data_IF_324070626325
#
_entry.id   IF_324070626325
#
_cell.length_a   1.000
_cell.length_b   1.000
_cell.length_c   1.000
_cell.angle_alpha   90.00
_cell.angle_beta   90.00
_cell.angle_gamma   90.00
#
_symmetry.space_group_name_H-M   'P 1'
#
loop_
_entity.id
_entity.type
_entity.pdbx_description
1 polymer ?
#
# COMPACT_ATOMS: atom_id res chain seq x y z
N UNK A 1 -2.01 -13.99 31.37
CA UNK A 1 -1.48 -15.16 29.96
C UNK A 1 -1.54 -14.37 28.65
N UNK A 2 0.20 -14.20 28.17
CA UNK A 2 0.43 -13.86 27.19
C UNK A 2 -0.57 -14.71 26.30
N UNK A 3 -0.66 -13.96 24.83
CA UNK A 3 -1.04 -14.81 23.79
C UNK A 3 0.03 -15.54 23.47
N UNK A 4 0.09 -16.66 23.11
CA UNK A 4 1.00 -17.21 22.09
C UNK A 4 1.23 -16.59 20.70
N UNK A 5 1.53 -15.78 20.25
CA UNK A 5 1.91 -14.98 19.27
C UNK A 5 2.15 -16.10 18.13
N UNK A 6 0.96 -16.61 17.33
CA UNK A 6 1.51 -17.67 16.57
C UNK A 6 2.50 -16.77 15.35
N UNK A 7 3.46 -18.15 14.97
CA UNK A 7 4.15 -17.95 14.17
C UNK A 7 3.69 -17.63 12.63
N UNK A 8 3.85 -16.50 12.59
CA UNK A 8 3.46 -15.91 10.81
C UNK A 8 4.31 -17.42 10.07
N UNK A 9 3.95 -18.13 9.04
CA UNK A 9 3.88 -18.65 7.86
C UNK A 9 4.07 -18.10 6.44
N UNK A 10 4.99 -17.81 5.88
CA UNK A 10 4.60 -17.75 4.64
C UNK A 10 4.72 -18.85 3.44
N UNK A 11 3.56 -19.06 2.83
CA UNK A 11 3.88 -20.44 1.91
C UNK A 11 2.55 -19.96 0.77
N UNK A 12 2.99 -19.48 -0.36
CA UNK A 12 1.96 -18.92 -1.63
C UNK A 12 2.95 -19.66 -2.54
N UNK A 13 1.97 -20.80 -3.57
CA UNK A 13 2.58 -20.98 -4.69
C UNK A 13 1.46 -20.83 -5.95
N UNK A 14 0.71 -20.06 -5.68
CA UNK A 14 -0.34 -19.47 -6.47
C UNK A 14 -1.63 -19.00 -6.21
N UNK A 15 -2.53 -18.15 -6.80
CA UNK A 15 -3.29 -17.62 -6.91
C UNK A 15 -4.76 -18.07 -6.60
N UNK A 16 -4.91 -19.20 -6.31
CA UNK A 16 -6.67 -20.38 -6.17
C UNK A 16 -6.17 -21.18 -5.35
N UNK A 17 -4.88 -21.79 -4.08
CA UNK A 17 -5.26 -22.89 -3.24
C UNK A 17 -6.30 -21.90 -2.29
N UNK A 18 -6.33 -22.74 -1.31
CA UNK A 18 -7.08 -22.16 -0.04
C UNK A 18 -6.71 -20.74 0.57
N UNK A 19 -7.12 -19.54 0.25
CA UNK A 19 -6.15 -18.55 1.34
C UNK A 19 -6.86 -18.69 2.71
N UNK A 20 -4.96 -18.20 3.83
CA UNK A 20 -5.42 -18.49 4.80
C UNK A 20 -4.94 -17.19 5.31
N UNK A 21 -3.79 -16.59 5.23
CA UNK A 21 -3.48 -15.24 5.78
C UNK A 21 -3.22 -14.10 4.35
N UNK A 22 -3.63 -13.43 4.80
CA UNK A 22 -3.31 -11.79 3.73
C UNK A 22 -2.92 -10.98 3.95
N UNK A 23 -2.09 -10.09 3.59
CA UNK A 23 -2.09 -8.02 3.53
C UNK A 23 -2.93 -7.38 3.03
N UNK A 24 -3.91 -6.72 3.54
CA UNK A 24 -5.01 -5.95 2.90
C UNK A 24 -4.39 -4.78 3.70
N UNK A 25 -4.09 -3.74 1.87
CA UNK A 25 -3.71 -1.96 1.82
C UNK A 25 -4.76 -1.16 3.15
N UNK A 26 -3.98 -0.51 2.57
CA UNK A 26 -4.63 0.95 3.71
C UNK A 26 -4.85 2.06 2.73
N UNK A 27 -5.65 2.87 2.70
CA UNK A 27 -6.22 4.20 1.69
C UNK A 27 -5.53 5.53 2.83
N UNK A 28 -5.51 5.58 4.14
CA UNK A 28 -4.86 6.30 4.82
C UNK A 28 -3.59 7.18 4.26
N UNK A 29 -3.87 8.47 4.38
CA UNK A 29 -2.69 9.55 3.67
C UNK A 29 -2.31 9.20 2.51
N UNK A 30 -3.22 8.86 1.33
CA UNK A 30 -2.44 8.20 0.34
C UNK A 30 -2.46 9.71 -1.16
N UNK A 31 -1.55 9.84 -1.45
CA UNK A 31 -1.10 10.72 -2.24
C UNK A 31 -1.28 10.96 -3.44
N UNK A 32 -1.99 11.78 -3.97
CA UNK A 32 -1.76 11.85 -5.67
C UNK A 32 -0.14 12.46 -6.16
N UNK A 33 0.40 11.88 -6.29
CA UNK A 33 1.74 11.98 -6.51
C UNK A 33 2.30 12.91 -6.81
N UNK A 34 3.66 13.75 -6.63
CA UNK A 34 4.60 15.19 -7.06
C UNK A 34 4.67 14.56 -8.34
N UNK A 35 4.62 15.08 -9.52
CA UNK A 35 5.08 14.90 -10.85
C UNK A 35 6.40 14.23 -10.62
N UNK A 36 6.06 13.04 -11.08
CA UNK A 36 7.40 12.91 -11.65
C UNK A 36 7.40 11.81 -12.98
N UNK A 37 8.80 11.55 -14.09
CA UNK A 37 8.84 10.90 -15.09
C UNK A 37 8.30 9.85 -15.24
N UNK A 38 7.88 9.04 -14.36
CA UNK A 38 7.33 7.83 -14.63
C UNK A 38 5.62 8.16 -14.55
N UNK A 39 5.00 9.03 -13.44
CA UNK A 39 4.00 9.08 -13.72
C UNK A 39 3.14 10.61 -13.85
N UNK A 40 2.61 11.59 -14.21
CA UNK A 40 1.83 12.73 -14.20
C UNK A 40 0.50 12.60 -14.62
N UNK A 41 -0.29 13.20 -13.33
CA UNK A 41 -1.81 12.72 -13.31
C UNK A 41 -2.32 13.83 -13.70
N UNK A 42 -3.34 13.73 -15.00
CA UNK A 42 -3.50 14.88 -15.36
C UNK A 42 -5.64 14.89 -15.30
N UNK A 43 -6.20 15.44 -14.86
CA UNK A 43 -7.76 15.22 -15.08
C UNK A 43 -8.43 16.27 -14.88
N UNK A 44 -8.07 17.25 -15.75
CA UNK A 44 -8.39 18.42 -15.68
C UNK A 44 -10.49 18.88 -15.80
N UNK A 45 -11.12 17.63 -16.83
CA UNK A 45 -12.06 17.82 -16.57
C UNK A 45 -13.26 17.51 -15.26
N UNK A 46 -12.45 16.89 -14.26
CA UNK A 46 -12.72 17.27 -12.34
C UNK A 46 -12.03 18.09 -12.00
N UNK A 47 -11.14 19.09 -12.40
CA UNK A 47 -10.64 20.22 -11.30
C UNK A 47 -9.60 20.00 -11.15
N UNK A 48 -8.27 18.86 -11.32
CA UNK A 48 -7.56 18.42 -10.82
C UNK A 48 -6.45 18.82 -12.11
N UNK A 49 -5.76 19.61 -12.55
CA UNK A 49 -4.67 20.07 -13.83
C UNK A 49 -3.33 18.89 -13.61
N UNK A 50 -2.95 19.58 -15.11
CA UNK A 50 -1.65 18.54 -14.95
C UNK A 50 -0.59 19.38 -13.72
N UNK A 51 0.31 18.27 -13.25
CA UNK A 51 1.07 18.98 -12.07
C UNK A 51 0.42 19.50 -10.91
N UNK A 52 -0.97 18.86 -10.66
CA UNK A 52 -1.72 19.02 -9.97
C UNK A 52 -1.08 17.30 -9.05
N UNK A 53 -0.80 18.04 -7.38
CA UNK A 53 -0.30 16.76 -6.35
C UNK A 53 -1.12 17.24 -5.14
N UNK A 54 -1.13 16.18 -4.38
CA UNK A 54 -1.61 16.32 -2.98
C UNK A 54 -2.28 15.30 -2.21
N UNK A 55 -2.92 15.26 -0.76
CA UNK A 55 -3.44 14.44 -0.61
C UNK A 55 -5.04 13.76 -1.32
N UNK A 56 -5.39 12.69 -1.23
CA UNK A 56 -6.91 12.29 -1.65
C UNK A 56 -7.96 13.33 -1.01
N UNK A 57 -9.25 13.60 -1.27
CA UNK A 57 -9.91 14.10 0.14
C UNK A 57 -10.51 12.80 0.71
N UNK A 58 -10.46 13.99 2.00
CA UNK A 58 -10.67 12.85 2.94
C UNK A 58 -11.62 12.14 3.00
N UNK A 59 -12.77 12.88 2.41
CA UNK A 59 -14.29 11.60 1.98
C UNK A 59 -14.00 10.96 0.82
N UNK A 60 -13.12 10.41 0.43
CA UNK A 60 -12.89 9.49 -0.48
C UNK A 60 -12.07 8.56 0.37
N UNK A 61 -11.01 9.61 1.27
CA UNK A 61 -9.85 8.03 1.99
C UNK A 61 -11.45 7.30 2.96
N UNK A 62 -11.82 8.19 3.81
CA UNK A 62 -12.85 7.68 4.51
C UNK A 62 -13.84 6.37 3.82
N UNK A 63 -14.60 6.87 2.70
CA UNK A 63 -15.26 5.58 1.91
C UNK A 63 -14.52 4.54 1.57
N UNK A 64 -12.71 4.73 0.85
CA UNK A 64 -12.28 3.60 0.99
C UNK A 64 -12.07 2.74 1.66
N UNK A 65 -11.51 3.22 2.93
CA UNK A 65 -11.29 2.45 4.12
C UNK A 65 -12.21 1.83 4.61
N UNK A 66 -13.62 2.29 4.66
CA UNK A 66 -14.89 1.60 4.99
C UNK A 66 -15.45 0.38 3.91
N UNK A 67 -14.70 0.68 2.62
CA UNK A 67 -15.00 -0.41 1.43
C UNK A 67 -13.92 -1.79 2.22
N UNK A 68 -12.40 -1.02 2.70
CA UNK A 68 -11.59 -1.80 3.18
C UNK A 68 -11.56 -2.85 4.12
N UNK A 69 -11.96 -2.12 5.17
CA UNK A 69 -12.93 -2.57 6.51
C UNK A 69 -13.53 -3.98 6.14
N UNK A 70 -14.87 -3.48 5.69
CA UNK A 70 -15.91 -4.32 4.76
C UNK A 70 -15.36 -5.38 4.38
N UNK A 71 -14.54 -5.26 3.46
CA UNK A 71 -13.40 -6.48 3.24
C UNK A 71 -12.57 -7.61 3.96
N UNK A 72 -12.21 -6.91 4.71
CA UNK A 72 -11.33 -7.21 6.08
C UNK A 72 -12.48 -8.39 6.60
N UNK A 73 -13.64 -7.92 7.34
CA UNK A 73 -14.49 -8.52 7.90
C UNK A 73 -15.07 -9.72 6.96
N UNK A 74 -15.51 -9.44 5.64
CA UNK A 74 -15.47 -10.93 4.48
C UNK A 74 -14.87 -11.56 4.87
N UNK A 75 -13.28 -11.74 5.15
CA UNK A 75 -12.09 -12.20 4.78
C UNK A 75 -11.79 -13.04 5.99
N UNK A 76 -12.32 -12.63 7.28
CA UNK A 76 -12.31 -12.97 8.94
C UNK A 76 -13.44 -13.73 8.83
N UNK A 77 -14.14 -13.35 8.51
CA UNK A 77 -15.80 -14.22 8.76
C UNK A 77 -15.37 -15.42 7.75
N UNK A 78 -14.29 -15.60 7.28
CA UNK A 78 -14.23 -16.89 6.60
C UNK A 78 -12.62 -17.71 6.92
N UNK A 79 -12.45 -17.25 8.26
CA UNK A 79 -11.32 -17.55 9.26
C UNK A 79 -9.69 -17.28 8.31
N UNK A 80 -10.13 -16.33 7.58
CA UNK A 80 -8.56 -16.30 6.86
C UNK A 80 -7.92 -14.55 7.94
N UNK A 81 -6.85 -14.91 8.12
CA UNK A 81 -6.18 -13.88 8.79
C UNK A 81 -6.15 -12.77 7.70
N UNK A 82 -6.05 -11.47 8.65
CA UNK A 82 -5.78 -10.54 7.64
C UNK A 82 -4.80 -9.48 8.23
N UNK A 83 -3.81 -8.97 8.16
CA UNK A 83 -2.84 -8.03 8.54
C UNK A 83 -2.73 -6.95 7.56
N UNK A 84 -2.72 -5.79 8.13
CA UNK A 84 -2.61 -4.49 7.80
C UNK A 84 -1.21 -3.77 8.09
N UNK A 85 -0.69 -3.03 6.86
CA UNK A 85 0.84 -1.85 7.15
C UNK A 85 0.21 -0.48 7.65
N UNK A 86 1.71 -0.50 8.11
CA UNK A 86 1.26 0.88 9.28
C UNK A 86 1.71 2.21 8.22
N UNK A 87 0.48 2.86 7.87
CA UNK A 87 1.16 3.77 7.28
C UNK A 87 2.24 4.95 7.55
N UNK A 88 2.95 5.56 6.96
CA UNK A 88 3.56 6.80 6.91
C UNK A 88 3.32 8.08 6.64
N UNK A 89 3.52 8.88 7.33
CA UNK A 89 3.70 10.49 6.26
C UNK A 89 3.83 10.49 4.78
N UNK A 90 2.82 9.99 3.74
CA UNK A 90 3.08 9.93 2.72
C UNK A 90 3.61 11.38 1.92
N UNK A 91 3.01 12.55 2.64
CA UNK A 91 3.17 13.88 2.11
C UNK A 91 4.81 14.62 2.13
N UNK A 92 5.46 13.30 3.42
CA UNK A 92 7.03 14.44 3.02
C UNK A 92 7.63 13.90 1.72
N UNK A 93 8.41 14.78 1.33
CA UNK A 93 9.32 14.52 0.73
C UNK A 93 10.58 13.69 0.63
N UNK A 94 10.76 12.86 -0.29
CA UNK A 94 12.09 11.98 -0.18
C UNK A 94 12.96 12.08 -1.62
N UNK A 95 14.29 11.60 -1.04
CA UNK A 95 15.29 12.07 -1.84
C UNK A 95 16.66 11.03 -1.73
N UNK A 96 17.11 11.30 -3.21
CA UNK A 96 18.29 10.56 -3.28
C UNK A 96 19.68 10.79 -3.69
N UNK A 97 20.76 10.66 -3.68
CA UNK A 97 21.62 11.41 -4.51
C UNK A 97 21.67 11.97 -6.14
N UNK A 98 20.18 11.12 -6.70
CA UNK A 98 20.44 11.08 -7.99
C UNK A 98 18.81 12.14 -8.11
N UNK A 99 17.76 12.13 -7.51
CA UNK A 99 16.64 12.28 -7.80
C UNK A 99 15.75 13.04 -6.25
N UNK A 100 14.98 14.08 -6.51
CA UNK A 100 14.40 14.61 -5.29
C UNK A 100 12.74 14.51 -6.10
N UNK A 101 12.25 13.82 -5.03
CA UNK A 101 10.48 13.37 -5.48
C UNK A 101 9.64 14.35 -3.77
N UNK A 102 8.62 14.89 -4.17
CA UNK A 102 7.70 16.21 -3.38
C UNK A 102 7.06 15.66 -2.80
N UNK A 103 6.55 13.84 -2.51
CA UNK A 103 5.55 13.38 -2.09
C UNK A 103 5.93 11.88 -2.77
N UNK A 104 5.03 11.24 -2.02
CA UNK A 104 5.31 9.60 -2.12
C UNK A 104 4.05 9.38 -1.84
N UNK A 105 3.55 8.35 -2.31
CA UNK A 105 2.08 7.43 -3.01
C UNK A 105 1.28 7.24 -1.53
N UNK A 106 1.49 5.95 -0.96
CA UNK A 106 0.26 5.46 -0.21
C UNK A 106 1.29 4.04 -0.16
N UNK A 107 0.28 3.22 0.50
CA UNK A 107 -0.24 1.59 0.71
C UNK A 107 -0.57 0.66 0.28
N UNK A 108 -1.65 1.14 -0.26
CA UNK A 108 -3.21 1.14 -0.79
C UNK A 108 -2.83 -0.76 -1.41
N UNK A 109 -1.91 -0.73 -2.10
CA UNK A 109 -1.56 -2.05 -3.57
C UNK A 109 -0.48 -2.87 -2.81
N UNK A 110 -0.12 -3.34 -1.64
CA UNK A 110 0.71 -4.43 -1.34
C UNK A 110 1.44 -5.24 -2.19
N UNK A 111 0.33 -5.96 -3.39
CA UNK A 111 0.84 -6.89 -4.19
C UNK A 111 1.58 -6.16 -5.18
N UNK A 112 1.97 -4.46 -5.70
CA UNK A 112 3.14 -4.00 -6.37
C UNK A 112 4.08 -4.12 -6.21
N UNK A 113 4.32 -4.22 -4.83
CA UNK A 113 5.83 -3.90 -3.86
C UNK A 113 6.06 -5.60 -3.36
N UNK A 114 5.46 -6.14 -2.81
CA UNK A 114 5.44 -7.38 -2.26
C UNK A 114 5.12 -8.62 -3.19
N UNK A 115 5.97 -9.50 -3.45
CA UNK A 115 5.94 -10.89 -4.24
C UNK A 115 5.85 -11.95 -3.39
N UNK A 116 5.03 -13.11 -2.83
CA UNK A 116 5.13 -14.12 -2.80
C UNK A 116 5.44 -15.18 -3.30
N UNK A 117 6.34 -15.81 -3.11
CA UNK A 117 6.93 -17.20 -4.12
C UNK A 117 7.60 -18.58 -2.65
N UNK A 118 6.64 -18.83 -2.89
CA UNK A 118 6.37 -20.62 -1.77
C UNK A 118 6.61 -20.01 -0.59
N UNK A 119 7.93 -20.03 0.39
CA UNK A 119 7.56 -19.42 1.18
C UNK A 119 8.96 -18.15 1.62
N UNK A 120 8.90 -17.40 0.76
CA UNK A 120 9.46 -16.22 0.28
C UNK A 120 8.98 -14.90 0.26
N UNK A 121 9.10 -13.91 0.74
CA UNK A 121 8.85 -12.77 0.10
C UNK A 121 9.73 -11.68 -0.68
N UNK A 122 9.34 -10.99 -1.62
CA UNK A 122 10.63 -10.90 -2.46
C UNK A 122 10.00 -8.84 -2.46
N UNK A 123 10.41 -7.89 -2.00
CA UNK A 123 10.93 -6.40 -1.85
C UNK A 123 10.97 -6.36 -3.52
N UNK A 124 10.34 -5.80 -4.20
CA UNK A 124 10.04 -5.10 -6.03
C UNK A 124 10.59 -4.06 -5.43
N UNK A 125 11.96 -3.82 -6.80
CA UNK A 125 12.56 -2.88 -6.90
C UNK A 125 11.91 -1.41 -7.35
N UNK A 126 10.94 -1.11 -7.08
CA UNK A 126 10.01 0.41 -8.12
C UNK A 126 10.63 0.93 -8.58
N UNK A 127 9.68 1.47 -9.49
CA UNK A 127 10.56 2.60 -10.68
C UNK A 127 10.11 4.01 -10.27
N UNK A 128 9.24 4.07 -9.44
CA UNK A 128 8.30 5.20 -9.22
C UNK A 128 9.27 5.95 -7.71
N UNK A 129 9.71 7.03 -8.02
CA UNK A 129 10.33 7.49 -7.35
C UNK A 129 9.58 7.88 -6.16
N UNK A 130 8.37 8.10 -5.88
CA UNK A 130 7.20 8.02 -4.53
C UNK A 130 6.86 6.74 -4.36
N UNK A 131 7.53 5.85 -4.90
CA UNK A 131 7.38 4.67 -4.13
C UNK A 131 8.10 3.95 -3.68
N UNK A 132 9.82 4.76 -3.59
CA UNK A 132 10.84 4.34 -2.76
C UNK A 132 11.23 3.79 -1.28
N UNK A 133 10.12 4.49 -0.72
CA UNK A 133 10.29 3.71 0.88
C UNK A 133 8.85 2.99 1.23
N UNK A 134 8.22 3.02 -0.12
CA UNK A 134 6.96 2.23 0.39
C UNK A 134 6.90 0.88 1.45
N UNK A 135 8.17 0.21 1.10
CA UNK A 135 8.43 -0.94 2.00
C UNK A 135 8.43 -0.88 3.29
N UNK A 136 8.26 -0.01 4.05
CA UNK A 136 8.58 0.62 5.29
C UNK A 136 7.26 0.56 5.77
N UNK A 137 6.32 0.52 5.20
CA UNK A 137 4.70 0.55 5.49
C UNK A 137 4.54 -1.01 6.25
N UNK A 138 5.53 -2.14 5.34
CA UNK A 138 5.41 -3.32 5.63
C UNK A 138 6.20 -3.77 6.52
N UNK A 139 7.28 -3.16 7.31
CA UNK A 139 8.20 -3.70 7.93
C UNK A 139 7.89 -4.41 9.54
N UNK A 140 6.70 -4.09 9.86
CA UNK A 140 5.77 -3.95 11.21
C UNK A 140 5.07 -5.57 10.83
N UNK A 141 5.15 -6.26 10.03
CA UNK A 141 4.09 -7.21 9.76
C UNK A 141 4.96 -8.41 9.84
#
# INVERSE_FOLDING_TARGET
MGEESVKTVVNSWNEWDPLKHIILGRADGTMVQAPEPAIQRAWPEHGFPLGTYGPYPEEMEKKANEQLDNFAKILESRDIRVDRPTPIDFSQAVQTPDWKQESMFGCMPPRDLLLTVGTEILEATMSYRSRWYEYLCYRPL
#
